data_IF_035752799946
#
_entry.id   IF_035752799946
#
_cell.length_a   1.000
_cell.length_b   1.000
_cell.length_c   1.000
_cell.angle_alpha   90.00
_cell.angle_beta   90.00
_cell.angle_gamma   90.00
#
_symmetry.space_group_name_H-M   'P 1'
#
loop_
_entity.id
_entity.type
_entity.pdbx_description
1 polymer ?
#
# COMPACT_ATOMS: atom_id res chain seq x y z
N UNK A 1 -0.10 1.01 -16.74
CA UNK A 1 0.00 1.60 -15.26
C UNK A 1 -1.00 0.69 -14.27
N UNK A 2 -0.09 1.32 -13.22
CA UNK A 2 -0.52 0.37 -12.01
C UNK A 2 -1.97 0.63 -11.29
N UNK A 3 -3.23 1.50 -12.52
CA UNK A 3 -4.00 2.25 -11.93
C UNK A 3 -4.93 2.05 -12.60
N UNK A 4 -5.06 1.17 -14.00
CA UNK A 4 -5.60 0.58 -15.19
C UNK A 4 -6.27 2.22 -15.84
N UNK A 5 -5.79 3.00 -15.57
CA UNK A 5 -5.86 4.54 -16.90
C UNK A 5 -5.30 4.53 -18.13
N UNK A 6 -6.03 4.87 -19.32
CA UNK A 6 -7.38 5.64 -19.04
C UNK A 6 -8.48 4.26 -18.72
N UNK A 7 -9.96 4.66 -17.92
CA UNK A 7 -10.79 4.29 -17.74
C UNK A 7 -11.33 3.98 -19.13
N UNK A 8 -12.06 2.29 -18.97
CA UNK A 8 -13.00 2.29 -20.05
C UNK A 8 -14.71 3.23 -19.76
N UNK A 9 -15.29 4.41 -20.47
CA UNK A 9 -16.02 5.08 -20.78
C UNK A 9 -17.61 4.21 -21.50
N UNK A 10 -18.61 4.13 -20.65
CA UNK A 10 -19.72 3.16 -20.72
C UNK A 10 -20.67 4.62 -21.36
N UNK A 11 -21.79 4.45 -22.33
CA UNK A 11 -22.78 5.79 -22.77
C UNK A 11 -23.97 5.75 -21.85
N UNK A 12 -24.02 4.85 -21.07
CA UNK A 12 -25.18 4.56 -20.02
C UNK A 12 -24.64 3.88 -18.91
N UNK A 13 -25.08 4.28 -17.84
CA UNK A 13 -24.83 3.14 -16.22
C UNK A 13 -25.55 2.09 -16.78
N UNK A 14 -24.97 0.08 -16.95
CA UNK A 14 -25.41 -0.62 -16.94
C UNK A 14 -25.37 -1.82 -16.08
N UNK A 15 -25.00 -2.45 -15.88
CA UNK A 15 -24.75 -3.92 -15.48
C UNK A 15 -24.83 -4.64 -16.09
N UNK A 16 -23.22 -5.15 -16.11
CA UNK A 16 -22.53 -6.22 -17.08
C UNK A 16 -22.94 -7.36 -16.78
N UNK A 17 -24.03 -8.15 -17.81
CA UNK A 17 -24.56 -9.57 -17.96
C UNK A 17 -23.47 -10.69 -17.61
N UNK A 18 -22.20 -10.37 -17.76
CA UNK A 18 -21.55 -11.64 -17.82
C UNK A 18 -20.95 -11.83 -16.47
N UNK A 19 -20.26 -10.19 -15.79
CA UNK A 19 -19.66 -10.41 -14.39
C UNK A 19 -20.91 -9.93 -13.04
N UNK A 20 -21.74 -9.43 -13.69
CA UNK A 20 -22.82 -8.72 -12.98
C UNK A 20 -22.23 -7.72 -12.16
N UNK A 21 -20.87 -6.75 -12.75
CA UNK A 21 -20.52 -5.50 -12.26
C UNK A 21 -21.09 -4.23 -13.09
N UNK A 22 -21.19 -3.88 -11.94
CA UNK A 22 -22.09 -1.99 -12.10
C UNK A 22 -21.15 -1.00 -12.96
N UNK A 23 -21.26 -0.40 -14.39
CA UNK A 23 -20.59 0.12 -14.80
C UNK A 23 -21.32 1.05 -14.94
N UNK A 24 -20.70 2.70 -14.23
CA UNK A 24 -20.94 3.71 -14.40
C UNK A 24 -20.79 4.70 -15.65
N UNK A 25 -21.82 5.04 -16.03
CA UNK A 25 -20.99 6.38 -16.88
C UNK A 25 -20.74 7.09 -16.60
N UNK A 26 -19.34 7.90 -17.03
CA UNK A 26 -18.57 8.53 -17.00
C UNK A 26 -18.35 9.47 -18.43
N UNK A 27 -17.80 10.77 -18.54
CA UNK A 27 -17.45 11.79 -19.47
C UNK A 27 -16.08 11.67 -19.88
N UNK A 28 -15.01 11.77 -18.76
CA UNK A 28 -13.64 11.99 -18.54
C UNK A 28 -12.97 10.67 -18.13
N UNK A 29 -12.53 9.80 -18.98
CA UNK A 29 -11.73 8.54 -19.10
C UNK A 29 -10.44 8.64 -17.74
N UNK A 30 -10.12 9.90 -17.77
CA UNK A 30 -9.04 9.84 -16.52
C UNK A 30 -9.26 10.46 -15.37
N UNK A 31 -10.51 10.03 -14.81
CA UNK A 31 -11.52 9.89 -13.42
C UNK A 31 -11.74 9.38 -12.38
N UNK A 32 -11.50 8.88 -11.44
CA UNK A 32 -12.34 7.78 -11.07
C UNK A 32 -13.32 7.34 -10.88
N UNK A 33 -14.11 5.88 -10.27
CA UNK A 33 -15.52 6.23 -10.30
C UNK A 33 -15.46 6.41 -9.04
N UNK A 34 -16.47 7.54 -8.53
CA UNK A 34 -16.78 8.21 -7.56
C UNK A 34 -18.52 8.48 -7.14
N UNK A 35 -19.36 8.38 -6.08
CA UNK A 35 -20.43 8.34 -5.92
C UNK A 35 -20.13 9.94 -4.84
N UNK A 36 -21.33 10.63 -5.63
CA UNK A 36 -21.12 11.82 -5.02
C UNK A 36 -21.29 12.40 -3.03
N UNK A 37 -22.34 11.14 -2.81
CA UNK A 37 -22.58 10.84 -1.51
C UNK A 37 -21.42 10.14 -0.96
N UNK A 38 -20.83 9.43 -1.25
CA UNK A 38 -19.36 8.68 -0.52
C UNK A 38 -18.55 10.03 -0.47
N UNK A 39 -17.93 10.67 -1.92
CA UNK A 39 -17.07 11.62 -1.75
C UNK A 39 -17.65 13.07 -0.40
N UNK A 40 -18.25 13.38 -0.02
CA UNK A 40 -19.54 14.06 0.38
C UNK A 40 -19.02 13.52 1.87
N UNK A 41 -19.71 12.04 1.80
CA UNK A 41 -18.87 11.66 3.37
C UNK A 41 -17.91 11.81 3.75
N UNK A 42 -16.98 11.54 3.13
CA UNK A 42 -15.31 11.00 3.15
C UNK A 42 -15.00 12.41 2.66
N UNK A 43 -14.74 13.26 2.56
CA UNK A 43 -14.31 14.75 2.44
C UNK A 43 -12.67 14.10 1.70
N UNK A 44 -13.01 13.06 0.81
CA UNK A 44 -11.33 13.14 0.31
C UNK A 44 -11.78 12.24 -1.38
N UNK A 45 -11.24 11.79 -2.30
CA UNK A 45 -11.17 11.32 -3.51
C UNK A 45 -11.48 10.06 -3.20
N UNK A 46 -12.72 9.53 -3.98
CA UNK A 46 -13.10 8.17 -3.84
C UNK A 46 -12.79 7.67 -5.02
N UNK A 47 -12.16 5.96 -4.72
CA UNK A 47 -12.40 5.32 -5.65
C UNK A 47 -13.30 4.18 -5.77
N UNK A 48 -14.46 3.99 -6.23
CA UNK A 48 -15.38 2.87 -5.91
C UNK A 48 -15.97 2.02 -7.14
N UNK A 49 -15.64 0.40 -6.41
CA UNK A 49 -16.02 -0.53 -7.95
C UNK A 49 -16.89 -1.13 -7.29
N UNK A 50 -17.59 -2.17 -7.77
CA UNK A 50 -19.28 -2.94 -7.50
C UNK A 50 -17.88 -4.41 -7.65
N UNK A 51 -18.11 -4.98 -6.46
CA UNK A 51 -17.86 -6.37 -6.46
C UNK A 51 -18.81 -6.79 -6.24
N UNK A 52 -19.51 -7.54 -7.06
CA UNK A 52 -20.57 -8.91 -7.60
C UNK A 52 -20.18 -10.14 -7.31
N UNK A 53 -18.96 -10.90 -6.96
CA UNK A 53 -18.30 -12.01 -7.14
C UNK A 53 -17.92 -11.98 -5.44
N UNK A 54 -18.61 -13.43 -4.51
CA UNK A 54 -18.23 -13.46 -3.41
C UNK A 54 -16.53 -13.97 -3.61
N UNK A 55 -15.87 -14.45 -4.18
CA UNK A 55 -14.89 -14.51 -4.08
C UNK A 55 -13.78 -13.20 -4.60
N UNK A 56 -14.28 -12.16 -5.22
CA UNK A 56 -13.87 -11.09 -5.59
C UNK A 56 -13.75 -10.55 -4.09
N UNK A 57 -15.19 -10.18 -3.69
CA UNK A 57 -15.07 -10.02 -1.94
C UNK A 57 -14.05 -10.54 -0.87
N UNK A 58 -13.81 -11.59 -1.26
CA UNK A 58 -13.00 -12.63 0.08
C UNK A 58 -11.46 -12.13 -0.59
N UNK A 59 -11.21 -11.87 -1.99
CA UNK A 59 -9.84 -11.82 -2.06
C UNK A 59 -9.68 -10.16 -1.80
N UNK A 60 -10.31 -8.94 -1.75
CA UNK A 60 -10.36 -8.18 -0.98
C UNK A 60 -10.21 -7.95 0.36
N UNK A 61 -10.71 -8.43 1.01
CA UNK A 61 -10.91 -8.31 2.69
C UNK A 61 -9.85 -9.08 2.86
N UNK A 62 -9.20 -10.29 2.34
CA UNK A 62 -8.00 -11.18 2.99
C UNK A 62 -7.02 -9.92 2.61
N UNK A 63 -7.25 -9.50 1.17
CA UNK A 63 -6.11 -8.25 0.90
C UNK A 63 -5.46 -7.27 1.86
N UNK A 64 -6.79 -6.34 1.85
CA UNK A 64 -6.54 -5.21 2.93
C UNK A 64 -6.42 -5.92 4.35
N UNK A 65 -7.28 -6.81 5.34
CA UNK A 65 -6.53 -7.52 6.08
C UNK A 65 -4.85 -8.22 6.32
N UNK A 66 -4.43 -8.46 5.55
CA UNK A 66 -3.07 -8.61 5.48
C UNK A 66 -2.21 -7.76 5.83
N UNK A 67 -2.63 -6.08 4.79
CA UNK A 67 -2.06 -4.99 4.46
C UNK A 67 -1.78 -4.47 6.04
N UNK A 68 -3.34 -4.55 6.64
CA UNK A 68 -3.22 -3.72 7.62
C UNK A 68 -2.61 -4.75 9.14
N UNK A 69 -2.99 -6.20 9.18
CA UNK A 69 -1.78 -6.75 9.83
C UNK A 69 -0.43 -6.63 9.68
N UNK A 70 -0.17 -6.47 8.75
CA UNK A 70 1.64 -6.53 8.35
C UNK A 70 2.01 -5.70 9.38
N UNK A 71 2.87 -6.72 10.54
CA UNK A 71 3.61 -6.10 11.29
C UNK A 71 4.47 -5.10 10.92
N UNK A 72 4.63 -3.59 11.43
CA UNK A 72 5.23 -2.71 11.18
C UNK A 72 6.41 -3.04 11.69
N UNK A 73 8.19 -2.70 10.88
CA UNK A 73 9.38 -2.84 11.64
C UNK A 73 9.09 -2.30 13.07
N UNK A 74 9.50 -3.11 14.16
CA UNK A 74 9.29 -2.34 15.24
C UNK A 74 10.60 -1.87 15.43
N UNK A 75 10.46 -0.36 16.03
CA UNK A 75 11.08 1.19 16.17
C UNK A 75 12.89 0.47 16.56
N UNK A 76 12.45 -0.60 18.01
CA UNK A 76 13.53 -0.71 18.51
C UNK A 76 14.91 -1.56 17.73
N UNK A 77 13.73 -2.73 17.00
CA UNK A 77 15.24 -3.48 15.83
C UNK A 77 15.69 -2.73 14.86
N UNK A 78 15.02 -1.69 14.65
CA UNK A 78 15.98 -0.75 13.54
C UNK A 78 17.43 -0.21 14.37
N UNK A 79 16.90 0.75 15.94
CA UNK A 79 17.96 0.85 16.58
C UNK A 79 18.87 -0.36 17.67
N UNK A 80 18.57 -1.49 17.03
CA UNK A 80 19.98 -2.77 17.46
C UNK A 80 20.47 -3.02 16.81
N UNK A 81 19.74 -2.73 15.72
CA UNK A 81 20.63 -2.42 14.00
C UNK A 81 21.43 -1.61 13.58
N UNK A 82 21.61 0.13 13.73
CA UNK A 82 22.21 0.65 14.39
C UNK A 82 23.27 0.14 14.97
N UNK A 83 22.65 0.21 15.83
CA UNK A 83 23.92 -0.04 17.87
C UNK A 83 24.99 -0.82 16.96
N UNK A 84 24.44 -2.13 16.23
CA UNK A 84 25.10 -3.15 15.99
C UNK A 84 26.38 -2.73 15.40
N UNK A 85 25.79 -1.80 14.00
CA UNK A 85 26.83 -1.48 12.88
C UNK A 85 28.14 -0.57 13.82
N UNK A 86 27.11 0.01 14.50
CA UNK A 86 28.37 1.28 15.27
C UNK A 86 29.27 0.54 16.21
N UNK A 87 29.15 -0.52 16.92
CA UNK A 87 30.02 -1.48 17.63
C UNK A 87 30.96 -2.00 16.99
N UNK A 88 30.58 -3.05 15.96
CA UNK A 88 31.37 -3.81 14.75
C UNK A 88 32.14 -2.81 14.38
N UNK A 89 32.09 -1.11 14.02
CA UNK A 89 32.71 -0.23 12.97
C UNK A 89 34.34 0.16 14.12
N UNK A 90 33.40 0.21 15.34
CA UNK A 90 34.65 0.46 16.49
C UNK A 90 35.23 -0.39 16.76
N UNK A 91 34.86 -1.84 16.63
CA UNK A 91 36.06 -2.58 16.85
C UNK A 91 36.68 -2.93 15.63
N UNK A 92 36.26 -3.43 14.27
CA UNK A 92 37.00 -2.66 12.94
C UNK A 92 38.16 -1.57 13.42
N UNK A 93 37.79 -0.15 14.38
CA UNK A 93 38.78 0.86 14.57
C UNK A 93 39.93 0.65 15.49
N UNK A 94 39.27 -0.48 16.18
CA UNK A 94 40.34 -0.51 17.75
C UNK A 94 41.24 -1.80 17.06
N UNK A 95 40.73 -2.34 15.66
CA UNK A 95 41.74 -3.38 15.54
C UNK A 95 42.71 -3.32 14.39
N UNK A 96 42.42 -2.24 14.38
CA UNK A 96 43.76 -1.44 13.28
C UNK A 96 45.03 -0.48 14.40
N UNK A 97 44.62 0.00 15.67
CA UNK A 97 45.40 0.88 16.20
C UNK A 97 47.01 -0.35 16.69
N UNK A 98 48.28 -0.06 16.70
CA UNK A 98 48.92 -0.66 17.41
C UNK A 98 49.19 -1.20 18.61
N UNK A 99 49.58 -2.10 18.49
CA UNK A 99 49.16 -2.81 20.26
C UNK A 99 49.36 -1.76 21.42
N UNK A 100 50.43 -0.46 21.58
CA UNK A 100 51.11 -0.30 22.21
C UNK A 100 50.10 0.81 22.94
N UNK A 101 48.77 1.05 22.46
CA UNK A 101 47.94 2.11 23.08
C UNK A 101 46.65 1.68 23.64
N UNK A 102 46.55 -0.20 23.74
CA UNK A 102 45.54 -0.87 24.15
C UNK A 102 45.56 -1.07 25.98
N UNK A 103 46.57 -0.41 26.24
CA UNK A 103 46.99 -0.18 27.75
C UNK A 103 47.34 1.26 28.56
N UNK A 104 46.02 1.44 28.58
CA UNK A 104 45.84 2.93 29.53
C UNK A 104 44.44 2.83 30.14
#
# INVERSE_FOLDING_TARGET
>A
CRARFPHKLYSTTQVDADSGALNIKKREPWINTFTPELTYVMHCNTDVTSLSSGTAIKAVVLYISNYITKSSLKTHVVFDVICDIFAKSTDVLQSHLPEKEKAQ
#
